data_IF_828711721220
#
_entry.id   IF_828711721220
#
_cell.length_a   1.000
_cell.length_b   1.000
_cell.length_c   1.000
_cell.angle_alpha   90.00
_cell.angle_beta   90.00
_cell.angle_gamma   90.00
#
_symmetry.space_group_name_H-M   'P 1'
#
loop_
_entity.id
_entity.type
_entity.pdbx_description
1 polymer ?
#
# COMPACT_ATOMS: atom_id res chain seq x y z
N UNK A 1 -6.26 9.65 5.34
CA UNK A 1 -6.97 10.87 4.37
C UNK A 1 -8.03 11.13 4.81
N UNK A 2 -9.10 11.04 4.27
CA UNK A 2 -10.29 11.35 4.78
C UNK A 2 -10.47 12.07 6.35
N UNK A 3 -10.49 11.20 7.38
CA UNK A 3 -10.21 11.65 9.20
C UNK A 3 -9.22 12.50 9.13
N UNK A 4 -8.13 12.51 8.61
CA UNK A 4 -7.17 13.85 8.42
C UNK A 4 -7.51 15.39 7.97
N UNK A 5 -8.33 15.21 7.34
CA UNK A 5 -9.24 16.49 6.58
C UNK A 5 -10.13 17.01 7.14
N UNK A 6 -10.73 16.12 8.14
CA UNK A 6 -12.20 16.12 9.08
C UNK A 6 -11.68 17.03 10.47
N UNK A 7 -10.06 16.52 11.33
CA UNK A 7 -9.34 17.20 11.56
C UNK A 7 -9.15 18.13 11.61
N UNK A 8 -8.79 18.57 10.55
CA UNK A 8 -8.55 20.31 9.71
C UNK A 8 -7.33 20.12 9.77
N UNK A 9 -6.22 19.05 9.53
CA UNK A 9 -5.02 19.04 8.92
C UNK A 9 -5.01 19.18 7.08
N UNK A 10 -4.09 19.39 7.03
CA UNK A 10 -3.61 19.50 5.45
C UNK A 10 -3.42 18.36 4.63
N UNK A 11 -3.39 17.99 3.68
CA UNK A 11 -2.73 16.36 2.74
C UNK A 11 -1.28 16.62 3.24
N UNK A 12 -0.34 17.92 3.32
CA UNK A 12 0.82 18.22 3.38
C UNK A 12 1.67 17.04 4.56
N UNK A 13 0.38 17.62 5.50
CA UNK A 13 0.68 16.70 7.25
C UNK A 13 1.26 15.37 7.04
N UNK A 14 0.30 14.82 6.01
CA UNK A 14 0.08 13.06 6.04
C UNK A 14 1.58 12.51 5.39
N UNK A 15 2.08 11.28 5.53
CA UNK A 15 2.81 11.17 5.14
C UNK A 15 2.45 9.36 4.91
N UNK A 16 2.12 9.08 3.38
CA UNK A 16 1.57 7.24 2.94
C UNK A 16 3.39 6.91 2.98
N UNK A 17 3.24 5.80 3.56
CA UNK A 17 4.29 4.69 3.14
C UNK A 17 3.75 3.38 2.08
N UNK A 18 4.52 2.90 1.28
CA UNK A 18 4.25 2.35 0.16
C UNK A 18 5.61 1.19 0.14
N UNK A 19 5.08 0.08 -0.38
CA UNK A 19 6.01 -1.00 -0.56
C UNK A 19 6.48 -0.87 -1.56
N UNK A 20 8.03 -0.80 -2.28
CA UNK A 20 8.77 -0.90 -3.92
C UNK A 20 8.08 -1.92 -4.50
N UNK A 21 7.50 -1.90 -5.57
CA UNK A 21 7.58 -3.39 -6.22
C UNK A 21 5.99 -4.63 -5.84
N UNK A 22 5.22 -3.37 -4.89
CA UNK A 22 3.77 -4.05 -4.64
C UNK A 22 2.72 -3.16 -4.87
N UNK A 23 3.09 -1.78 -4.56
CA UNK A 23 1.97 -0.59 -4.06
C UNK A 23 2.46 0.48 -5.78
N UNK A 24 3.29 0.29 -6.58
CA UNK A 24 4.00 1.55 -7.32
C UNK A 24 3.29 2.17 -8.16
N UNK A 25 1.39 1.84 -8.32
CA UNK A 25 1.02 2.06 -9.09
C UNK A 25 0.00 3.20 -7.95
N UNK A 26 -0.30 2.30 -6.96
CA UNK A 26 -0.95 3.54 -5.98
C UNK A 26 0.24 4.21 -5.14
N UNK A 27 1.39 4.29 -5.43
CA UNK A 27 2.42 5.23 -5.14
C UNK A 27 2.35 6.18 -5.96
N UNK A 28 2.61 6.25 -7.35
CA UNK A 28 2.28 7.36 -8.66
C UNK A 28 0.55 7.49 -8.44
N UNK A 29 0.11 6.93 -7.68
CA UNK A 29 -1.48 7.72 -8.27
C UNK A 29 -1.78 9.06 -6.92
N UNK A 30 -0.85 8.36 -5.92
CA UNK A 30 -1.03 9.28 -4.42
C UNK A 30 -0.06 10.07 -4.82
N UNK A 31 0.96 10.08 -5.55
CA UNK A 31 2.06 10.79 -5.48
C UNK A 31 1.24 12.50 -6.91
N UNK A 32 0.78 12.14 -8.03
CA UNK A 32 -0.25 12.74 -8.91
C UNK A 32 -0.95 13.67 -8.10
N UNK A 33 -1.82 13.34 -7.07
CA UNK A 33 -2.83 13.98 -5.95
C UNK A 33 -1.98 14.80 -5.00
N UNK A 34 -0.89 15.06 -5.26
CA UNK A 34 0.10 15.90 -4.28
C UNK A 34 0.28 15.53 -2.88
N UNK A 35 -0.03 14.38 -2.73
CA UNK A 35 0.14 13.63 -1.33
C UNK A 35 1.99 13.30 -0.82
N UNK A 36 2.82 13.40 0.53
CA UNK A 36 3.59 12.64 0.30
C UNK A 36 3.93 11.38 0.65
N UNK A 37 4.61 10.54 -0.76
CA UNK A 37 4.55 9.53 -0.22
C UNK A 37 5.96 8.89 -0.18
N UNK A 38 6.14 7.87 0.46
CA UNK A 38 7.27 7.47 0.86
C UNK A 38 7.49 5.72 0.40
N UNK A 39 8.34 5.44 -0.55
CA UNK A 39 8.70 4.47 -1.28
C UNK A 39 9.83 3.41 0.09
N UNK A 40 9.27 2.72 0.69
CA UNK A 40 10.10 1.21 1.44
C UNK A 40 10.92 0.71 0.57
N UNK A 41 12.16 0.80 0.72
CA UNK A 41 13.29 -0.04 -0.44
C UNK A 41 14.27 -0.85 0.95
N UNK A 42 13.85 -2.03 0.62
CA UNK A 42 14.80 -3.04 0.99
C UNK A 42 16.38 -3.07 0.39
N UNK A 43 17.16 -2.66 0.86
CA UNK A 43 18.61 -3.11 0.56
C UNK A 43 19.33 -3.94 1.36
N UNK A 44 19.59 -5.29 0.64
CA UNK A 44 20.76 -6.54 1.17
C UNK A 44 21.33 -7.34 0.57
N UNK A 45 21.89 -8.09 0.83
CA UNK A 45 22.69 -9.21 -0.23
C UNK A 45 21.20 -10.45 -0.69
N UNK A 46 21.62 -10.95 -1.06
CA UNK A 46 20.46 -12.55 -1.77
C UNK A 46 19.38 -13.29 -0.95
N UNK A 47 20.39 -13.32 0.06
CA UNK A 47 19.86 -14.24 1.60
C UNK A 47 18.94 -13.62 1.99
N UNK A 48 19.78 -12.13 2.55
CA UNK A 48 18.33 -11.55 3.07
C UNK A 48 17.02 -10.79 2.31
N UNK A 49 17.34 -10.53 0.83
CA UNK A 49 16.27 -10.53 0.25
C UNK A 49 15.20 -11.23 -0.57
N UNK A 50 15.62 -12.90 -0.51
CA UNK A 50 14.87 -13.83 -0.35
C UNK A 50 14.13 -14.33 1.20
N UNK A 51 14.33 -13.63 2.21
CA UNK A 51 13.63 -14.23 3.43
C UNK A 51 12.74 -12.61 3.03
N UNK A 52 13.18 -11.88 2.67
CA UNK A 52 11.95 -10.86 2.54
C UNK A 52 10.97 -11.11 1.53
N UNK A 53 11.47 -11.61 0.51
CA UNK A 53 10.52 -11.91 -0.41
C UNK A 53 9.59 -12.91 0.28
N UNK A 54 9.88 -14.03 0.38
CA UNK A 54 8.81 -15.25 1.42
C UNK A 54 8.32 -14.67 1.95
N UNK A 55 8.46 -13.55 2.71
CA UNK A 55 7.34 -12.41 3.72
C UNK A 55 6.26 -12.17 2.64
N UNK A 56 6.90 -11.14 2.17
CA UNK A 56 6.22 -10.56 1.26
C UNK A 56 4.96 -11.53 0.46
N UNK A 57 5.42 -12.58 -0.15
CA UNK A 57 4.37 -13.39 -0.36
C UNK A 57 3.15 -14.16 0.67
N UNK A 58 3.68 -14.51 1.47
CA UNK A 58 3.00 -14.44 2.81
C UNK A 58 2.07 -13.65 3.27
N UNK A 59 2.22 -12.76 3.35
CA UNK A 59 1.42 -11.60 3.69
C UNK A 59 0.68 -11.16 2.22
N UNK A 60 0.89 -11.03 1.48
CA UNK A 60 -0.12 -10.95 -0.23
C UNK A 60 -0.75 -11.93 -0.82
N UNK A 61 -0.38 -13.44 0.31
CA UNK A 61 -1.14 -14.56 -0.34
C UNK A 61 -2.42 -14.72 0.75
N UNK A 62 -2.61 -13.94 1.69
CA UNK A 62 -3.59 -14.09 2.81
C UNK A 62 -4.74 -14.11 2.19
N UNK A 63 -5.73 -14.82 2.46
CA UNK A 63 -7.09 -14.80 2.20
C UNK A 63 -7.83 -13.47 2.36
N UNK A 64 -7.44 -12.31 3.34
CA UNK A 64 -7.61 -11.53 3.71
C UNK A 64 -7.28 -10.67 3.20
N UNK A 65 -6.34 -10.37 2.45
CA UNK A 65 -5.18 -9.51 1.64
C UNK A 65 -6.35 -8.30 0.42
N UNK A 66 -6.85 -7.28 0.72
CA UNK A 66 -7.05 -6.68 0.36
C UNK A 66 -6.82 -6.38 -1.81
N UNK A 67 -5.46 -6.79 -1.39
CA UNK A 67 -4.54 -6.91 -3.15
C UNK A 67 -5.11 -8.42 -3.83
N UNK A 68 -5.38 -9.24 -2.90
CA UNK A 68 -5.22 -10.78 -3.26
C UNK A 68 -6.94 -11.06 -3.73
N UNK A 69 -8.00 -9.94 -2.60
CA UNK A 69 -9.22 -9.75 -3.51
C UNK A 69 -9.74 -9.01 -4.56
N UNK A 70 -8.55 -7.78 -4.53
CA UNK A 70 -9.04 -7.25 -5.60
C UNK A 70 -8.67 -7.85 -7.04
N UNK A 71 -6.92 -8.61 -6.84
CA UNK A 71 -6.58 -9.23 -8.12
C UNK A 71 -7.53 -10.43 -8.33
N UNK A 72 -8.43 -11.04 -7.71
CA UNK A 72 -9.53 -11.51 -7.76
C UNK A 72 -10.99 -11.34 -8.38
N UNK A 73 -10.58 -9.81 -8.73
CA UNK A 73 -11.64 -9.27 -9.07
C UNK A 73 -13.38 -9.13 -8.40
N UNK A 74 -12.46 -8.81 -6.90
CA UNK A 74 -14.06 -8.74 -5.87
C UNK A 74 -14.39 -7.37 -6.21
N UNK A 75 -15.96 -6.57 -6.18
CA UNK A 75 -16.52 -5.89 -6.65
C UNK A 75 -16.09 -4.45 -5.56
N UNK A 76 -15.55 -3.48 -6.14
CA UNK A 76 -15.22 -2.18 -5.57
C UNK A 76 -16.06 -1.76 -4.44
N UNK A 77 -17.01 -2.37 -4.49
CA UNK A 77 -18.21 -1.87 -3.54
C UNK A 77 -17.95 -2.46 -2.39
N UNK A 78 -17.23 -3.96 -2.59
CA UNK A 78 -17.16 -4.69 -1.67
C UNK A 78 -15.97 -4.47 -0.69
N UNK A 79 -14.51 -4.12 -1.46
CA UNK A 79 -13.62 -3.42 -0.98
C UNK A 79 -13.22 -2.66 -0.59
N UNK A 80 -14.29 -0.84 -0.54
CA UNK A 80 -14.57 -0.03 -0.15
C UNK A 80 -15.60 -0.56 1.29
N UNK A 81 -16.15 -0.85 1.69
CA UNK A 81 -17.29 -1.18 2.76
C UNK A 81 -16.17 -0.41 3.64
N UNK A 82 -16.85 0.01 4.87
CA UNK A 82 -16.52 0.20 6.45
C UNK A 82 -15.84 -1.10 6.88
N UNK A 83 -14.82 -1.78 7.50
CA UNK A 83 -14.38 -2.75 8.31
C UNK A 83 -15.12 -2.86 9.63
#
# INVERSE_FOLDING_TARGET
IAFGRLAGGEDRDLELQVLRGLGDELQAALAMRGFRVRAYCPVGDLVAGMAYLVRRLLENTSNESFLHEQANGVPLEELLAPP
#
